data_IF_097240604186
#
_entry.id   IF_097240604186
#
_cell.length_a   1.000
_cell.length_b   1.000
_cell.length_c   1.000
_cell.angle_alpha   90.00
_cell.angle_beta   90.00
_cell.angle_gamma   90.00
#
_symmetry.space_group_name_H-M   'P 1'
#
loop_
_entity.id
_entity.type
_entity.pdbx_description
1 polymer ?
#
# COMPACT_ATOMS: atom_id res chain seq x y z
N UNK A 1 -10.29 11.25 -5.02
CA UNK A 1 -9.59 10.60 -6.73
C UNK A 1 -9.99 9.03 -6.61
N UNK A 2 -9.93 8.23 -7.26
CA UNK A 2 -9.48 6.60 -7.30
C UNK A 2 -8.39 6.31 -6.83
N UNK A 3 -8.03 5.57 -5.92
CA UNK A 3 -6.93 5.01 -5.38
C UNK A 3 -6.70 3.64 -5.79
N UNK A 4 -5.71 3.20 -6.17
CA UNK A 4 -5.38 1.58 -7.24
C UNK A 4 -4.39 1.00 -6.37
N UNK A 5 -4.57 0.18 -5.62
CA UNK A 5 -3.61 0.06 -4.97
C UNK A 5 -3.06 -2.16 -4.63
N UNK A 6 -2.15 -2.13 -4.07
CA UNK A 6 -2.33 -3.81 -3.97
C UNK A 6 -2.78 -4.25 -2.77
N UNK A 7 -3.48 -5.07 -2.87
CA UNK A 7 -4.47 -6.06 -1.90
C UNK A 7 -3.96 -6.42 -0.65
N UNK A 8 -2.79 -6.27 0.09
CA UNK A 8 -2.17 -6.53 1.13
C UNK A 8 -2.29 -5.39 2.19
N UNK A 9 -1.72 -5.44 3.31
CA UNK A 9 -1.79 -4.51 4.10
C UNK A 9 -1.29 -3.40 3.89
N UNK A 10 0.08 -3.15 3.30
CA UNK A 10 0.53 -2.11 3.07
C UNK A 10 -0.23 -1.06 1.91
N UNK A 11 -0.74 -1.55 0.94
CA UNK A 11 -1.48 -0.78 0.22
C UNK A 11 -2.93 -0.56 1.18
N UNK A 12 -3.53 -1.22 2.10
CA UNK A 12 -4.79 -0.63 2.61
C UNK A 12 -4.22 0.38 3.65
N UNK A 13 -3.15 0.79 3.95
CA UNK A 13 -2.69 1.71 5.12
C UNK A 13 -1.97 2.70 4.16
N UNK A 14 -1.56 2.49 2.76
CA UNK A 14 -1.99 3.85 1.65
C UNK A 14 -2.79 4.41 1.63
N UNK A 15 -4.21 3.57 1.62
CA UNK A 15 -5.40 4.06 1.01
C UNK A 15 -5.99 4.37 2.62
N UNK A 16 -5.82 4.45 3.94
CA UNK A 16 -6.51 4.57 4.97
C UNK A 16 -5.44 6.22 5.21
N UNK A 17 -4.68 6.49 5.08
CA UNK A 17 -3.97 7.75 4.81
C UNK A 17 -4.75 8.72 4.06
N UNK A 18 -4.61 8.26 2.21
CA UNK A 18 -5.08 9.12 1.44
C UNK A 18 -6.54 9.05 1.95
N UNK A 19 -7.69 8.34 2.20
CA UNK A 19 -8.47 8.58 2.22
C UNK A 19 -8.60 9.96 3.80
N UNK A 20 -8.02 9.67 4.85
CA UNK A 20 -8.00 10.75 6.23
C UNK A 20 -7.47 12.20 5.38
N UNK A 21 -6.40 12.31 4.86
CA UNK A 21 -6.27 13.59 3.98
C UNK A 21 -7.15 14.06 2.98
N UNK A 22 -8.16 13.24 2.64
CA UNK A 22 -9.33 13.55 1.65
C UNK A 22 -9.10 13.83 -0.09
N UNK A 23 -7.89 12.73 -0.78
CA UNK A 23 -7.58 12.24 -1.75
C UNK A 23 -8.19 11.19 -2.08
N UNK A 24 -9.03 10.41 -1.38
CA UNK A 24 -9.64 9.11 -1.55
C UNK A 24 -10.95 8.88 -2.13
N UNK A 25 -11.74 8.92 -2.77
CA UNK A 25 -13.23 8.79 -3.15
C UNK A 25 -13.70 7.24 -3.61
N UNK A 26 -12.96 7.04 -3.86
CA UNK A 26 -12.86 5.74 -4.93
C UNK A 26 -11.51 4.37 -4.47
N UNK A 27 -12.01 3.07 -4.52
CA UNK A 27 -10.46 2.39 -4.05
C UNK A 27 -11.11 1.24 -5.47
N UNK A 28 -9.71 0.38 -5.83
CA UNK A 28 -9.76 -0.75 -6.70
C UNK A 28 -8.16 -0.81 -6.17
N UNK A 29 -8.64 -2.19 -6.40
CA UNK A 29 -7.41 -3.02 -6.04
C UNK A 29 -7.17 -3.82 -7.30
N UNK A 30 -5.88 -3.99 -7.22
CA UNK A 30 -4.87 -4.45 -8.25
C UNK A 30 -4.03 -5.51 -8.14
N UNK A 31 -3.62 -6.35 -8.72
CA UNK A 31 -2.49 -7.16 -8.64
C UNK A 31 -1.15 -6.94 -10.00
N UNK A 32 0.16 -6.70 -9.24
CA UNK A 32 0.88 -5.74 -9.85
C UNK A 32 0.91 -6.47 -11.92
N UNK A 33 0.66 -7.86 -11.32
CA UNK A 33 1.04 -8.54 -13.09
C UNK A 33 -0.19 -7.60 -13.70
N UNK A 34 -1.65 -7.51 -13.55
CA UNK A 34 -2.71 -6.54 -14.52
C UNK A 34 -2.08 -5.10 -14.60
N UNK A 35 -1.69 -4.56 -13.92
CA UNK A 35 -0.64 -3.39 -14.08
C UNK A 35 0.42 -3.57 -15.59
N UNK A 36 0.98 -4.20 -15.18
CA UNK A 36 2.05 -4.92 -16.26
C UNK A 36 1.78 -5.23 -17.60
N UNK A 37 -0.06 -5.77 -17.88
CA UNK A 37 -0.51 -6.51 -18.62
C UNK A 37 -1.60 -5.27 -19.05
N UNK A 38 -1.48 -4.07 -18.95
CA UNK A 38 -2.48 -2.84 -19.28
C UNK A 38 -3.82 -3.52 -19.20
N UNK A 39 -4.31 -4.51 -18.10
CA UNK A 39 -5.39 -4.60 -17.93
C UNK A 39 -6.11 -3.67 -16.71
N UNK A 40 -5.37 -2.79 -16.16
CA UNK A 40 -6.28 -1.59 -14.80
C UNK A 40 -6.10 -0.74 -16.33
N UNK A 41 -7.38 0.13 -16.49
CA UNK A 41 -7.24 1.49 -17.00
C UNK A 41 -6.78 2.44 -16.10
N UNK A 42 -5.79 3.85 -16.40
CA UNK A 42 -5.18 4.40 -15.77
C UNK A 42 -5.21 5.67 -16.42
N UNK A 43 -6.08 6.67 -15.44
CA UNK A 43 -6.25 8.62 -15.50
C UNK A 43 -5.70 9.25 -15.22
N UNK A 44 -5.72 10.33 -15.25
CA UNK A 44 -4.82 11.52 -14.25
C UNK A 44 -5.49 11.56 -13.33
N UNK A 45 -6.35 10.73 -13.09
CA UNK A 45 -7.43 11.27 -11.61
C UNK A 45 -6.94 10.12 -10.59
N UNK A 46 -6.08 9.32 -11.08
CA UNK A 46 -6.04 7.91 -10.41
C UNK A 46 -4.51 7.71 -9.48
N UNK A 47 -4.50 7.55 -8.03
CA UNK A 47 -3.46 7.49 -7.05
C UNK A 47 -3.08 6.02 -7.02
N UNK A 48 -1.62 5.78 -7.73
CA UNK A 48 -1.36 4.09 -7.89
C UNK A 48 -0.38 3.81 -6.31
N UNK A 49 -0.76 3.12 -5.36
CA UNK A 49 0.05 2.57 -4.21
C UNK A 49 0.42 1.17 -4.17
N UNK A 50 2.03 1.25 -3.59
CA UNK A 50 2.54 -0.22 -3.50
C UNK A 50 2.23 -0.77 -5.07
N UNK A 51 2.30 -0.13 -6.03
CA UNK A 51 2.00 -0.76 -7.55
C UNK A 51 2.89 -0.53 -8.31
N UNK A 52 3.31 -0.71 -9.91
CA UNK A 52 4.03 -0.24 -10.76
C UNK A 52 3.63 0.59 -11.08
N UNK A 53 4.59 1.31 -11.82
CA UNK A 53 4.59 2.85 -12.83
C UNK A 53 3.29 3.08 -13.48
N UNK A 54 2.43 3.85 -13.74
CA UNK A 54 1.65 4.60 -15.16
C UNK A 54 1.99 5.63 -15.28
N UNK A 55 2.56 6.20 -16.40
CA UNK A 55 2.58 7.57 -16.99
C UNK A 55 1.67 8.62 -16.68
N UNK A 56 0.09 7.81 -17.12
CA UNK A 56 -0.87 8.61 -16.96
C UNK A 56 -1.23 8.78 -15.00
N UNK A 57 -1.11 8.08 -14.00
CA UNK A 57 -1.41 8.02 -12.89
C UNK A 57 -1.07 10.02 -12.69
N UNK A 58 -2.01 10.46 -11.23
CA UNK A 58 -1.58 11.82 -10.98
C UNK A 58 -0.68 11.28 -9.71
N UNK A 59 -0.39 10.77 -8.89
CA UNK A 59 0.34 10.25 -7.90
C UNK A 59 0.83 8.80 -8.07
N UNK A 60 1.84 9.01 -7.74
CA UNK A 60 2.36 7.17 -7.31
C UNK A 60 3.52 7.36 -5.86
N UNK A 61 3.26 6.15 -5.31
CA UNK A 61 3.80 5.86 -4.01
C UNK A 61 4.27 4.56 -4.54
N UNK A 62 5.62 4.00 -4.45
CA UNK A 62 6.51 2.30 -4.57
C UNK A 62 7.28 2.47 -4.01
N UNK A 63 7.99 1.38 -3.39
CA UNK A 63 9.12 1.01 -2.63
C UNK A 63 9.90 0.02 -3.34
N UNK A 64 9.53 -0.65 -4.06
CA UNK A 64 10.34 -1.75 -4.52
C UNK A 64 11.45 -1.30 -4.90
N UNK A 65 12.66 -1.51 -5.01
CA UNK A 65 13.72 -1.77 -6.08
C UNK A 65 14.31 -2.00 -7.25
N UNK A 66 12.76 -2.61 -7.64
CA UNK A 66 12.69 -3.00 -8.71
C UNK A 66 12.16 -1.73 -10.02
N UNK A 67 11.58 -1.08 -9.35
CA UNK A 67 10.84 0.27 -9.66
C UNK A 67 12.17 1.33 -9.84
N UNK A 68 12.74 1.35 -8.79
CA UNK A 68 14.18 2.55 -8.19
C UNK A 68 15.03 1.87 -9.78
N UNK A 69 15.17 0.70 -9.80
CA UNK A 69 16.79 0.32 -10.88
C UNK A 69 16.08 0.22 -12.47
N UNK A 70 15.13 0.74 -12.57
CA UNK A 70 13.92 0.61 -14.11
C UNK A 70 15.14 1.60 -14.61
N UNK A 71 15.35 0.98 -16.07
CA UNK A 71 16.05 2.07 -17.10
C UNK A 71 15.00 3.11 -17.59
N UNK A 72 13.83 2.53 -17.29
CA UNK A 72 12.97 4.15 -17.58
C UNK A 72 12.25 4.56 -16.17
N UNK A 73 12.90 4.70 -15.02
CA UNK A 73 12.15 5.24 -14.13
C UNK A 73 12.18 6.45 -14.43
N UNK A 74 10.55 7.35 -14.28
CA UNK A 74 9.87 8.58 -14.59
C UNK A 74 11.10 9.61 -13.82
N UNK A 75 11.67 10.47 -14.18
CA UNK A 75 12.57 11.53 -13.58
C UNK A 75 11.33 12.90 -13.11
N UNK A 76 9.88 12.79 -13.48
CA UNK A 76 9.04 13.75 -12.98
C UNK A 76 7.50 13.21 -13.06
N UNK A 77 7.35 12.81 -11.72
CA UNK A 77 5.77 12.61 -11.36
C UNK A 77 6.13 13.19 -9.97
N UNK A 78 4.29 13.17 -9.97
CA UNK A 78 4.10 13.35 -8.25
C UNK A 78 3.83 12.34 -7.45
N UNK A 79 4.51 12.47 -5.87
CA UNK A 79 4.19 11.58 -5.13
C UNK A 79 5.60 11.45 -4.84
N UNK A 80 6.10 9.98 -4.24
CA UNK A 80 7.07 9.84 -3.16
C UNK A 80 7.40 7.91 -3.29
N UNK A 81 8.83 7.83 -4.10
CA UNK A 81 9.33 6.51 -4.45
C UNK A 81 10.90 6.81 -3.96
N UNK A 82 11.41 5.79 -3.05
CA UNK A 82 12.72 5.33 -2.34
C UNK A 82 12.71 4.14 -1.74
N UNK A 83 13.62 3.90 -1.30
CA UNK A 83 14.05 2.79 -0.18
C UNK A 83 13.68 3.14 1.53
N UNK A 84 12.31 2.11 1.19
CA UNK A 84 11.75 2.60 2.67
C UNK A 84 11.05 0.68 2.70
N UNK A 85 10.48 0.58 4.30
CA UNK A 85 10.30 -0.47 4.49
C UNK A 85 8.73 -0.86 3.66
N UNK A 86 8.02 0.05 3.27
CA UNK A 86 6.65 -0.05 2.88
C UNK A 86 6.00 1.32 2.21
N UNK A 87 5.19 1.05 1.35
CA UNK A 87 4.74 2.18 -0.01
C UNK A 87 3.79 3.12 1.50
N UNK A 88 3.24 2.70 2.38
CA UNK A 88 2.68 3.17 3.64
C UNK A 88 3.38 4.17 4.20
N UNK A 89 4.38 3.77 4.23
CA UNK A 89 5.77 4.66 5.02
C UNK A 89 6.30 6.23 4.06
N UNK A 90 6.16 5.55 2.90
CA UNK A 90 6.35 6.78 1.68
C UNK A 90 4.95 7.45 1.81
N UNK A 91 3.47 7.27 1.87
CA UNK A 91 2.54 8.08 1.84
C UNK A 91 2.67 8.72 3.29
N UNK A 92 2.64 8.20 4.62
CA UNK A 92 2.61 8.88 5.54
C UNK A 92 4.06 9.88 5.69
N UNK A 93 5.31 9.79 5.23
CA UNK A 93 6.61 10.63 5.23
C UNK A 93 6.02 11.52 4.10
N UNK A 94 5.23 11.42 3.19
CA UNK A 94 4.76 12.76 2.25
C UNK A 94 3.87 13.86 2.79
N UNK A 95 2.50 13.12 3.64
CA UNK A 95 2.19 14.13 3.76
C UNK A 95 1.75 14.44 5.59
N UNK A 96 2.92 13.96 6.06
CA UNK A 96 2.48 14.40 7.34
C UNK A 96 2.81 15.46 8.01
N UNK A 97 3.86 16.43 7.28
CA UNK A 97 4.10 18.09 7.37
C UNK A 97 3.50 18.72 7.33
N UNK A 98 2.12 18.79 6.25
CA UNK A 98 1.01 19.09 5.82
C UNK A 98 -0.40 18.80 6.79
N UNK A 99 -0.20 17.32 7.32
CA UNK A 99 -1.60 17.09 7.99
C UNK A 99 -1.06 16.36 9.24
N UNK A 100 -0.46 16.88 10.28
CA UNK A 100 -0.41 16.85 11.55
C UNK A 100 -1.01 15.96 12.30
N UNK A 101 -2.61 15.52 12.04
CA UNK A 101 -3.77 14.71 12.42
C UNK A 101 -3.21 13.21 11.84
N UNK A 102 -2.33 13.01 10.97
CA UNK A 102 -1.59 11.63 10.87
C UNK A 102 -0.97 11.30 11.76
N UNK A 103 -0.20 12.14 12.77
CA UNK A 103 0.19 11.35 13.93
C UNK A 103 -0.46 10.17 14.25
N UNK A 104 -1.73 9.98 14.67
CA UNK A 104 -2.48 9.34 14.91
C UNK A 104 -2.08 7.50 14.26
N UNK A 105 -1.62 7.47 13.30
CA UNK A 105 -1.97 6.39 12.35
C UNK A 105 0.14 6.00 12.67
N UNK A 106 0.75 6.89 13.32
CA UNK A 106 2.30 6.40 13.25
C UNK A 106 2.53 4.83 13.93
N UNK A 107 2.10 4.53 14.92
CA UNK A 107 1.98 3.35 15.18
C UNK A 107 1.77 2.32 13.93
N UNK A 108 0.90 2.40 13.76
CA UNK A 108 -0.30 1.47 12.48
C UNK A 108 0.94 1.55 10.98
N UNK A 109 1.83 3.12 10.55
CA UNK A 109 2.72 2.45 9.75
C UNK A 109 4.02 1.91 10.42
N UNK A 110 4.38 2.29 11.30
CA UNK A 110 5.34 0.71 11.92
C UNK A 110 4.85 0.14 11.55
N UNK A 111 4.15 -0.78 12.32
CA UNK A 111 3.90 -2.08 12.46
C UNK A 111 3.53 -2.57 10.96
N UNK A 112 2.97 -1.79 9.78
CA UNK A 112 2.97 -1.68 8.41
C UNK A 112 4.10 -2.33 7.90
N UNK A 113 5.36 -1.26 8.36
CA UNK A 113 6.79 -1.75 8.15
C UNK A 113 7.29 -3.49 8.43
N UNK A 114 7.67 -3.65 9.41
CA UNK A 114 7.42 -4.69 9.96
C UNK A 114 7.02 -5.90 9.40
N UNK A 115 5.68 -6.00 8.70
CA UNK A 115 5.24 -6.71 8.01
C UNK A 115 5.39 -6.63 6.85
N UNK A 116 6.00 -5.86 5.87
CA UNK A 116 5.95 -5.72 4.83
C UNK A 116 7.38 -5.96 4.26
N UNK A 117 8.34 -5.80 5.23
CA UNK A 117 9.51 -6.12 5.34
C UNK A 117 9.98 -7.62 5.97
N UNK A 118 8.79 -7.94 6.68
CA UNK A 118 9.20 -9.32 7.14
C UNK A 118 10.54 -9.37 8.35
N UNK A 119 9.74 -7.88 9.46
CA UNK A 119 11.06 -7.87 10.22
C UNK A 119 9.71 -8.12 11.57
N UNK A 120 9.63 -9.35 11.70
CA UNK A 120 8.60 -9.96 12.77
C UNK A 120 9.63 -10.89 13.61
N UNK A 121 9.37 -10.53 14.85
CA UNK A 121 9.69 -11.25 15.88
C UNK A 121 8.97 -12.95 15.78
N UNK A 122 9.44 -14.35 16.78
CA UNK A 122 8.48 -15.23 16.31
C UNK A 122 7.15 -15.38 17.43
N UNK A 123 7.23 -14.14 18.23
CA UNK A 123 6.03 -14.11 19.30
C UNK A 123 5.01 -13.12 18.11
N UNK A 124 5.46 -12.63 17.43
CA UNK A 124 4.67 -11.72 16.84
C UNK A 124 3.89 -12.49 15.39
N UNK A 125 4.97 -13.33 15.20
CA UNK A 125 4.13 -14.39 13.98
C UNK A 125 3.38 -15.26 14.71
N UNK A 126 4.10 -16.30 15.96
CA UNK A 126 2.89 -17.04 16.79
C UNK A 126 1.53 -16.76 17.21
N UNK A 127 1.58 -15.38 17.90
CA UNK A 127 0.66 -15.32 18.94
C UNK A 127 0.01 -13.51 17.97
N UNK A 128 -0.19 -13.80 16.85
CA UNK A 128 -0.60 -12.11 16.39
C UNK A 128 -1.70 -11.56 16.65
N UNK A 129 -1.53 -9.85 16.81
CA UNK A 129 -2.19 -9.20 17.62
C UNK A 129 -2.31 -7.66 16.65
N UNK A 130 -3.38 -7.00 17.15
CA UNK A 130 -3.71 -5.80 16.09
C UNK A 130 -3.30 -5.79 14.63
N UNK A 131 -2.41 -4.57 14.43
CA UNK A 131 -2.08 -4.66 12.74
C UNK A 131 -1.45 -5.79 11.88
N UNK A 132 -0.96 -6.50 13.12
CA UNK A 132 0.04 -7.52 12.50
C UNK A 132 -1.11 -8.73 12.41
N UNK A 133 -2.19 -9.06 13.17
CA UNK A 133 -2.92 -9.90 12.63
C UNK A 133 -3.76 -9.24 11.48
N UNK A 134 -4.25 -8.15 11.38
CA UNK A 134 -4.93 -8.10 10.33
C UNK A 134 -4.07 -8.05 8.76
N UNK A 135 -2.58 -7.51 8.89
CA UNK A 135 -1.99 -8.20 7.58
C UNK A 135 -1.72 -9.48 7.21
N UNK A 136 -1.51 -10.53 8.38
CA UNK A 136 -1.78 -12.00 7.99
C UNK A 136 -3.07 -12.26 7.88
N UNK A 137 -4.16 -11.41 8.08
CA UNK A 137 -5.33 -11.75 7.18
C UNK A 137 -5.56 -11.20 6.37
N UNK A 138 -5.40 -10.53 5.83
CA UNK A 138 -5.17 -9.66 4.52
C UNK A 138 -4.64 -10.65 3.39
N UNK A 139 -3.30 -11.01 3.60
CA UNK A 139 -2.22 -11.88 2.81
C UNK A 139 -2.59 -13.11 2.63
N UNK A 140 -3.23 -13.09 1.03
CA UNK A 140 -3.42 -14.23 0.40
C UNK A 140 -2.69 -15.24 0.42
N UNK A 141 -1.31 -15.30 0.92
CA UNK A 141 -0.80 -16.55 1.34
C UNK A 141 -0.88 -17.16 2.58
N UNK A 142 -1.43 -16.22 3.25
CA UNK A 142 -2.27 -17.51 4.52
C UNK A 142 -3.01 -18.27 4.10
N UNK A 143 -3.95 -18.26 3.01
CA UNK A 143 -4.67 -19.13 2.80
C UNK A 143 -6.28 -19.15 3.21
N UNK A 144 -6.47 -18.21 3.80
CA UNK A 144 -7.92 -17.92 4.43
C UNK A 144 -8.80 -17.88 3.14
N UNK A 145 -8.88 -17.28 2.08
CA UNK A 145 -9.67 -17.64 0.68
C UNK A 145 -9.95 -18.80 0.47
N UNK A 146 -9.00 -19.64 0.57
CA UNK A 146 -9.61 -21.38 0.54
C UNK A 146 -10.60 -21.53 0.63
N UNK A 147 -11.23 -21.07 2.11
CA UNK A 147 -12.52 -21.33 3.18
C UNK A 147 -13.79 -20.56 1.91
N UNK A 148 -14.81 -21.02 1.94
CA UNK A 148 -16.01 -21.27 0.80
C UNK A 148 -17.03 -20.25 1.66
N UNK A 149 -17.13 -20.02 2.97
CA UNK A 149 -17.44 -19.66 3.84
C UNK A 149 -16.95 -18.76 5.33
N UNK A 150 -17.34 -17.17 4.84
CA UNK A 150 -16.29 -16.62 5.99
C UNK A 150 -17.62 -15.32 6.19
N UNK A 151 -18.80 -15.95 6.25
CA UNK A 151 -19.86 -15.41 7.60
C UNK A 151 -19.80 -16.22 8.94
N UNK A 152 -19.98 -14.68 9.38
CA UNK A 152 -20.29 -15.21 10.80
C UNK A 152 -21.69 -15.51 11.22
N UNK A 153 -21.68 -16.67 11.83
CA UNK A 153 -23.37 -17.28 11.98
C UNK A 153 -23.33 -16.91 13.49
#
# INVERSE_FOLDING_TARGET
MRVIYRGDLDGTVCVAILMEVGLCDELEQAHPKDMQEGKVDITSEDIICNLPYHPNCHMWFDHHSSEISRPDMPTDFTGLVDVAPSAANLVYRYFIEDHPELKKYEDLVHETDLVDSADLTLEQVANPQGTILLGLLLDPRTGLGLQRDMNIS
#
